data_IF_974113187806
#
_entry.id   IF_974113187806
#
_cell.length_a   1.000
_cell.length_b   1.000
_cell.length_c   1.000
_cell.angle_alpha   90.00
_cell.angle_beta   90.00
_cell.angle_gamma   90.00
#
_symmetry.space_group_name_H-M   'P 1'
#
loop_
_entity.id
_entity.type
_entity.pdbx_description
1 polymer ?
#
# COMPACT_ATOMS: atom_id res chain seq x y z
N UNK A 1 -24.73 22.52 -34.11
CA UNK A 1 -24.17 22.03 -33.82
C UNK A 1 -23.17 20.97 -34.78
N UNK A 2 -22.36 20.80 -35.63
CA UNK A 2 -22.04 19.76 -36.39
C UNK A 2 -21.08 18.53 -35.90
N UNK A 3 -21.43 17.57 -37.03
CA UNK A 3 -20.76 16.46 -36.35
C UNK A 3 -19.18 16.49 -36.02
N UNK A 4 -18.50 17.09 -37.17
CA UNK A 4 -17.06 16.89 -36.82
C UNK A 4 -16.64 17.35 -35.46
N UNK A 5 -17.61 18.86 -34.84
CA UNK A 5 -17.30 19.44 -33.83
C UNK A 5 -17.47 18.54 -32.58
N UNK A 6 -18.78 17.71 -32.67
CA UNK A 6 -19.02 16.64 -31.97
C UNK A 6 -18.29 15.26 -31.64
N UNK A 7 -17.79 14.92 -32.66
CA UNK A 7 -16.92 13.38 -32.78
C UNK A 7 -14.98 14.80 -32.36
N UNK A 8 -14.74 15.91 -32.44
CA UNK A 8 -13.67 16.32 -32.28
C UNK A 8 -13.36 16.20 -30.36
N UNK A 9 -14.92 16.95 -30.02
CA UNK A 9 -14.69 16.97 -28.65
C UNK A 9 -15.08 15.83 -27.52
N UNK A 10 -15.90 14.94 -28.77
CA UNK A 10 -15.86 13.12 -27.93
C UNK A 10 -14.11 12.70 -27.74
N UNK A 11 -13.14 12.72 -29.09
CA UNK A 11 -11.88 12.24 -29.05
C UNK A 11 -11.12 13.17 -27.83
N UNK A 12 -11.25 14.26 -27.55
CA UNK A 12 -10.76 15.37 -26.73
C UNK A 12 -11.33 14.36 -25.12
N UNK A 13 -12.18 14.15 -25.25
CA UNK A 13 -12.68 13.74 -23.98
C UNK A 13 -12.29 12.35 -23.22
N UNK A 14 -12.49 11.64 -24.65
CA UNK A 14 -11.59 9.63 -24.68
C UNK A 14 -9.76 10.24 -24.06
N UNK A 15 -9.66 11.06 -24.76
CA UNK A 15 -8.27 11.35 -24.52
C UNK A 15 -7.80 11.90 -23.02
N UNK A 16 -8.28 12.91 -22.62
CA UNK A 16 -8.40 13.13 -21.03
C UNK A 16 -8.91 11.70 -20.15
N UNK A 17 -9.43 11.25 -20.56
CA UNK A 17 -9.91 9.75 -19.66
C UNK A 17 -8.87 9.18 -19.82
N UNK A 18 -8.35 8.74 -21.22
CA UNK A 18 -7.27 7.69 -20.96
C UNK A 18 -6.10 8.44 -20.18
N UNK A 19 -6.07 9.57 -20.46
CA UNK A 19 -4.45 9.77 -19.36
C UNK A 19 -4.53 9.86 -18.08
N UNK A 20 -6.01 10.45 -17.57
CA UNK A 20 -6.70 10.10 -16.25
C UNK A 20 -6.45 8.47 -15.70
N UNK A 21 -6.52 7.53 -17.02
CA UNK A 21 -6.93 5.96 -16.15
C UNK A 21 -5.47 5.70 -16.22
N UNK A 22 -4.41 6.43 -17.27
CA UNK A 22 -3.16 5.89 -17.15
C UNK A 22 -2.46 6.58 -15.70
N UNK A 23 -2.96 7.61 -15.22
CA UNK A 23 -2.16 8.27 -14.03
C UNK A 23 -2.83 7.80 -12.50
N UNK A 24 -4.22 7.08 -13.05
CA UNK A 24 -4.68 6.25 -11.72
C UNK A 24 -4.10 5.24 -11.70
N UNK A 25 -3.43 4.35 -12.94
CA UNK A 25 -3.15 2.81 -12.84
C UNK A 25 -1.69 3.14 -12.17
N UNK A 26 -1.42 4.20 -12.93
CA UNK A 26 0.20 4.02 -12.01
C UNK A 26 0.55 4.59 -10.79
N UNK A 27 -0.49 5.27 -10.35
CA UNK A 27 -0.68 5.89 -8.40
C UNK A 27 -0.85 4.36 -8.27
N UNK A 28 -1.88 3.43 -8.23
CA UNK A 28 -1.96 2.04 -7.78
C UNK A 28 -0.98 1.34 -7.63
N UNK A 29 -0.54 1.12 -9.03
CA UNK A 29 0.97 0.24 -8.30
C UNK A 29 2.01 1.21 -7.71
N UNK A 30 2.29 2.78 -7.78
CA UNK A 30 3.19 3.15 -7.03
C UNK A 30 2.59 2.58 -5.15
N UNK A 31 1.28 2.54 -5.08
CA UNK A 31 0.57 2.25 -3.68
C UNK A 31 0.99 1.30 -2.98
N UNK A 32 0.85 -0.12 -4.50
CA UNK A 32 0.49 -1.33 -4.41
C UNK A 32 2.53 -1.79 -4.40
N UNK A 33 3.01 -0.62 -4.42
CA UNK A 33 4.45 -1.46 -3.72
C UNK A 33 4.85 -0.74 -2.52
N UNK A 34 4.66 0.45 -2.40
CA UNK A 34 4.47 1.10 -1.09
C UNK A 34 4.38 0.65 0.23
N UNK A 35 2.83 -0.34 -0.30
CA UNK A 35 2.50 -1.32 1.13
C UNK A 35 3.04 -2.35 0.92
N UNK A 36 3.83 -3.12 -0.50
CA UNK A 36 4.37 -4.23 -0.16
C UNK A 36 5.70 -4.03 0.72
N UNK A 37 6.34 -2.73 0.95
CA UNK A 37 7.15 -2.80 1.52
C UNK A 37 7.00 -2.54 3.21
N UNK A 38 5.46 -1.64 3.17
CA UNK A 38 5.40 -1.99 4.63
C UNK A 38 4.92 -2.75 4.90
N UNK A 39 4.44 -3.58 4.26
CA UNK A 39 4.13 -4.98 4.82
C UNK A 39 5.78 -5.65 5.13
N UNK A 40 7.00 -5.79 4.49
CA UNK A 40 7.84 -5.86 4.64
C UNK A 40 8.42 -5.38 5.98
N UNK A 41 8.69 -4.00 5.84
CA UNK A 41 9.01 -3.15 6.98
C UNK A 41 8.35 -4.09 8.37
N UNK A 42 6.63 -3.96 8.50
CA UNK A 42 6.04 -4.21 9.67
C UNK A 42 6.38 -5.95 9.96
N UNK A 43 6.66 -7.08 9.01
CA UNK A 43 7.21 -8.04 9.22
C UNK A 43 8.55 -8.36 10.00
N UNK A 44 9.49 -7.40 9.55
CA UNK A 44 10.36 -7.32 10.28
C UNK A 44 10.78 -6.94 11.81
N UNK A 45 10.02 -5.89 12.24
CA UNK A 45 9.49 -5.27 13.13
C UNK A 45 9.25 -6.36 14.19
N UNK A 46 8.18 -7.25 13.77
CA UNK A 46 7.42 -8.35 14.47
C UNK A 46 8.65 -8.70 14.78
N UNK A 47 9.38 -10.02 13.76
CA UNK A 47 10.05 -10.22 14.00
C UNK A 47 11.28 -10.04 15.17
N UNK A 48 11.70 -9.18 15.06
CA UNK A 48 12.70 -8.13 15.79
C UNK A 48 12.07 -7.72 17.45
N UNK A 49 10.87 -8.06 17.18
CA UNK A 49 10.41 -8.11 18.68
C UNK A 49 10.20 -9.04 19.41
N UNK A 50 9.62 -10.30 18.76
CA UNK A 50 9.75 -11.49 18.80
C UNK A 50 11.43 -12.03 19.11
N UNK A 51 12.40 -11.08 18.77
CA UNK A 51 13.68 -11.72 19.25
C UNK A 51 14.10 -11.28 20.41
N UNK A 52 13.44 -9.59 20.38
CA UNK A 52 13.73 -9.21 21.63
C UNK A 52 13.16 -9.94 22.95
N UNK A 53 11.88 -10.08 22.55
CA UNK A 53 10.55 -10.69 23.50
C UNK A 53 11.30 -11.90 24.16
N UNK A 54 11.94 -12.93 23.27
CA UNK A 54 12.60 -14.22 23.21
C UNK A 54 13.73 -13.94 24.54
N UNK A 55 14.66 -12.78 23.95
CA UNK A 55 15.72 -12.74 24.93
C UNK A 55 15.59 -12.18 26.40
N UNK A 56 14.66 -11.49 26.26
CA UNK A 56 14.04 -11.14 27.92
C UNK A 56 12.95 -12.18 28.59
N UNK A 57 12.77 -13.19 27.44
CA UNK A 57 11.11 -13.83 27.96
C UNK A 57 11.97 -15.10 28.78
N UNK A 58 13.13 -15.25 29.13
CA UNK A 58 13.71 -16.30 30.23
C UNK A 58 12.86 -15.59 31.07
N UNK A 59 13.26 -14.32 31.33
CA UNK A 59 12.68 -14.01 32.56
C UNK A 59 11.19 -13.55 32.72
N UNK A 60 10.80 -13.80 31.92
CA UNK A 60 9.17 -13.09 31.90
C UNK A 60 8.74 -14.54 32.01
N UNK A 61 8.87 -15.89 31.61
CA UNK A 61 8.89 -16.92 31.81
C UNK A 61 8.92 -17.06 33.20
N UNK A 62 9.79 -16.93 34.06
CA UNK A 62 9.85 -16.70 35.18
C UNK A 62 8.58 -16.02 36.16
N UNK A 63 8.65 -14.67 35.43
CA UNK A 63 7.47 -14.07 35.90
C UNK A 63 6.49 -14.49 35.61
N UNK A 64 5.22 -14.86 36.31
CA UNK A 64 4.04 -15.09 35.94
C UNK A 64 3.51 -14.25 35.34
N UNK A 65 2.81 -14.41 33.97
CA UNK A 65 2.47 -13.42 33.45
C UNK A 65 1.07 -13.31 33.81
N UNK A 66 0.74 -12.52 34.20
CA UNK A 66 -0.03 -12.41 34.59
C UNK A 66 -1.10 -11.76 34.24
N UNK A 67 -1.97 -11.82 33.86
CA UNK A 67 -1.33 -10.49 33.11
C UNK A 67 -2.15 -10.76 33.16
N UNK A 68 -2.06 -10.51 32.52
CA UNK A 68 -2.52 -11.03 32.01
C UNK A 68 -3.49 -10.91 32.01
#
# INVERSE_FOLDING_TARGET
MDKDERINDLQSRLAFQDDTIQALNDALVAQQRLLERLQLQVAALIKRQDEVSSQFGMTEDEAPPPHY
#
